data_IF_991649830402
#
_entry.id   IF_991649830402
#
_cell.length_a   1.000
_cell.length_b   1.000
_cell.length_c   1.000
_cell.angle_alpha   90.00
_cell.angle_beta   90.00
_cell.angle_gamma   90.00
#
_symmetry.space_group_name_H-M   'P 1'
#
loop_
_entity.id
_entity.type
_entity.pdbx_description
1 polymer ?
#
# COMPACT_ATOMS: atom_id res chain seq x y z
N UNK A 1 -6.37 -7.08 20.02
CA UNK A 1 -5.41 -6.48 19.57
C UNK A 1 -6.01 -5.71 18.80
N UNK A 2 -6.07 -4.12 18.21
CA UNK A 2 -6.29 -3.35 17.02
C UNK A 2 -5.30 -3.63 16.02
N UNK A 3 -6.24 -3.33 14.98
CA UNK A 3 -5.50 -3.13 13.82
C UNK A 3 -3.82 -2.88 13.68
N UNK A 4 -4.37 -1.61 14.57
CA UNK A 4 -2.76 -0.98 14.81
C UNK A 4 -1.60 -1.73 15.54
N UNK A 5 -1.94 -1.99 16.63
CA UNK A 5 -1.01 -2.91 17.60
C UNK A 5 -0.85 -3.91 16.57
N UNK A 6 -1.57 -4.83 15.57
CA UNK A 6 -1.54 -5.66 14.93
C UNK A 6 0.21 -5.41 13.84
N UNK A 7 -0.20 -3.86 13.60
CA UNK A 7 1.19 -3.71 12.22
C UNK A 7 2.40 -3.36 13.14
N UNK A 8 2.23 -2.63 14.36
CA UNK A 8 3.67 -2.40 15.16
C UNK A 8 4.22 -3.60 16.08
N UNK A 9 3.63 -4.66 15.93
CA UNK A 9 3.43 -5.66 16.59
C UNK A 9 4.50 -6.72 15.62
N UNK A 10 3.88 -6.84 14.64
CA UNK A 10 4.72 -7.06 13.22
C UNK A 10 6.04 -6.67 13.04
N UNK A 11 6.04 -5.04 12.92
CA UNK A 11 6.89 -4.61 12.99
C UNK A 11 7.98 -5.03 13.98
N UNK A 12 8.00 -4.72 15.45
CA UNK A 12 8.85 -5.43 16.28
C UNK A 12 9.33 -6.69 16.22
N UNK A 13 8.47 -7.40 15.93
CA UNK A 13 8.60 -9.04 16.18
C UNK A 13 9.76 -8.91 15.15
N UNK A 14 9.89 -8.61 13.72
CA UNK A 14 10.68 -8.74 12.51
C UNK A 14 11.85 -8.00 12.79
N UNK A 15 12.19 -7.08 13.96
CA UNK A 15 13.13 -6.16 13.78
C UNK A 15 13.05 -5.17 12.92
N UNK A 16 12.23 -4.28 12.65
CA UNK A 16 12.57 -3.53 11.22
C UNK A 16 11.91 -2.23 12.08
N UNK A 17 12.73 -1.25 12.14
CA UNK A 17 12.63 -0.09 12.93
C UNK A 17 11.99 1.03 11.77
N UNK A 18 11.18 1.72 12.90
CA UNK A 18 10.21 2.26 12.62
C UNK A 18 9.79 3.76 13.80
N UNK A 19 9.46 4.56 13.00
CA UNK A 19 8.43 5.44 14.31
C UNK A 19 6.71 5.89 14.09
N UNK A 20 6.36 5.75 15.25
CA UNK A 20 4.50 5.81 15.07
C UNK A 20 4.11 7.19 15.65
N UNK A 21 3.45 7.95 15.02
CA UNK A 21 2.55 8.79 15.95
C UNK A 21 0.74 8.75 15.50
N UNK A 22 -0.21 9.23 16.29
CA UNK A 22 -1.38 9.24 16.88
C UNK A 22 -2.04 10.44 16.12
N UNK A 23 -3.29 10.31 15.73
CA UNK A 23 -4.11 11.83 15.47
C UNK A 23 -5.29 11.48 15.01
N UNK A 24 -6.53 12.37 15.12
CA UNK A 24 -7.48 12.11 14.70
C UNK A 24 -7.21 11.81 13.58
N UNK A 25 -8.66 10.81 13.06
CA UNK A 25 -9.01 10.15 11.71
C UNK A 25 -9.17 11.26 10.29
N UNK A 26 -8.32 10.45 9.45
CA UNK A 26 -7.64 11.06 8.82
C UNK A 26 -7.83 10.24 7.14
N UNK A 27 -9.64 9.88 6.84
CA UNK A 27 -9.81 9.29 5.73
C UNK A 27 -9.41 9.03 4.56
N UNK A 28 -9.31 10.67 3.80
CA UNK A 28 -8.75 11.24 2.69
C UNK A 28 -7.22 11.72 3.02
N UNK A 29 -6.75 12.16 2.04
CA UNK A 29 -5.20 12.51 2.34
C UNK A 29 -5.77 14.30 2.40
N UNK A 30 -6.34 14.89 2.01
CA UNK A 30 -6.54 16.38 2.76
C UNK A 30 -6.99 16.54 4.36
N UNK A 31 -7.62 15.45 4.48
CA UNK A 31 -7.86 14.98 5.94
C UNK A 31 -6.61 14.80 6.53
N UNK A 32 -5.91 13.68 6.29
CA UNK A 32 -4.55 13.37 6.94
C UNK A 32 -3.73 14.66 7.16
N UNK A 33 -3.18 16.04 5.77
CA UNK A 33 -2.31 16.42 6.03
C UNK A 33 -2.59 17.28 6.90
N UNK A 34 -3.15 17.50 7.46
CA UNK A 34 -3.74 18.14 8.82
C UNK A 34 -2.66 17.49 9.92
N UNK A 35 -2.20 16.55 10.21
CA UNK A 35 -1.76 16.15 10.92
C UNK A 35 -0.73 15.15 10.63
N UNK A 36 -0.14 15.29 9.68
CA UNK A 36 1.53 15.03 9.37
C UNK A 36 2.15 15.96 10.02
N UNK A 37 3.35 14.77 10.44
CA UNK A 37 4.21 15.97 10.93
C UNK A 37 5.26 16.43 9.53
N UNK A 38 6.07 17.17 9.07
CA UNK A 38 7.24 17.79 8.31
C UNK A 38 8.75 17.38 8.89
N UNK A 39 8.56 15.67 8.30
CA UNK A 39 9.56 14.98 9.04
C UNK A 39 10.64 14.79 7.75
N UNK A 40 10.36 15.15 6.54
CA UNK A 40 10.83 14.79 5.00
C UNK A 40 10.41 13.89 4.66
N UNK A 41 9.26 12.86 5.15
CA UNK A 41 9.12 11.47 4.53
C UNK A 41 8.18 11.58 3.53
N UNK A 42 8.36 10.92 2.20
CA UNK A 42 7.23 10.90 1.92
C UNK A 42 5.85 10.03 1.84
N UNK A 43 4.74 10.85 1.84
CA UNK A 43 3.51 10.32 2.19
C UNK A 43 3.13 9.68 1.05
N UNK A 44 2.44 8.38 1.29
CA UNK A 44 1.87 7.54 0.20
C UNK A 44 0.56 7.29 -0.16
N UNK A 45 0.01 7.43 -1.15
CA UNK A 45 -1.30 6.92 -1.38
C UNK A 45 -1.38 5.31 -1.67
N UNK A 46 -2.66 4.90 -1.38
CA UNK A 46 -2.38 3.25 -1.80
C UNK A 46 -3.78 2.81 -2.17
N UNK A 47 -4.06 2.73 -3.21
CA UNK A 47 -5.52 1.88 -3.88
C UNK A 47 -5.57 0.78 -3.89
N UNK A 48 -6.77 -0.04 -4.15
CA UNK A 48 -6.54 -1.53 -4.14
C UNK A 48 -7.63 -1.77 -5.08
N UNK A 49 -7.11 -2.65 -6.12
CA UNK A 49 -8.22 -2.63 -7.29
C UNK A 49 -7.93 -4.88 -7.46
N UNK A 50 -9.30 -4.58 -8.28
CA UNK A 50 -9.54 -6.08 -8.62
C UNK A 50 -9.20 -5.91 -10.40
N UNK A 51 -9.13 -7.39 -10.78
CA UNK A 51 -8.99 -7.74 -12.15
C UNK A 51 -10.45 -7.81 -12.98
N UNK A 52 -9.93 -7.84 -13.75
CA UNK A 52 -12.05 -8.12 -14.34
C UNK A 52 -12.43 -9.11 -14.06
N UNK A 53 -12.29 -10.37 -13.53
CA UNK A 53 -12.45 -11.48 -13.53
C UNK A 53 -12.96 -11.67 -12.14
N UNK A 54 -12.41 -10.49 -10.93
CA UNK A 54 -12.58 -10.30 -9.87
C UNK A 54 -11.77 -12.06 -9.09
N UNK A 55 -10.43 -12.53 -9.78
CA UNK A 55 -9.58 -13.32 -9.21
C UNK A 55 -8.49 -12.88 -8.87
N UNK A 56 -7.86 -12.00 -9.14
CA UNK A 56 -6.77 -10.96 -9.01
C UNK A 56 -7.20 -9.81 -8.30
N UNK A 57 -6.13 -9.18 -7.41
CA UNK A 57 -5.91 -8.27 -6.86
C UNK A 57 -4.58 -7.70 -6.78
N UNK A 58 -4.87 -6.16 -6.63
CA UNK A 58 -3.69 -5.54 -7.06
C UNK A 58 -3.86 -4.10 -5.93
N UNK A 59 -2.35 -3.78 -5.04
CA UNK A 59 -2.38 -2.71 -4.21
C UNK A 59 -0.97 -2.05 -4.44
N UNK A 60 -1.90 -0.63 -5.05
CA UNK A 60 -0.78 0.23 -5.85
C UNK A 60 -0.69 1.65 -4.84
N UNK A 61 0.51 1.64 -4.82
CA UNK A 61 1.10 2.23 -3.52
C UNK A 61 2.18 3.37 -4.75
N UNK A 62 1.48 4.83 -4.36
CA UNK A 62 2.53 5.92 -4.85
C UNK A 62 2.70 7.36 -3.82
N UNK A 63 3.30 8.52 -4.50
CA UNK A 63 3.17 9.76 -3.43
C UNK A 63 2.42 10.23 -3.97
N UNK A 64 1.93 10.58 -2.31
CA UNK A 64 0.39 11.02 -2.46
C UNK A 64 0.40 12.56 -3.23
N UNK A 65 1.07 13.24 -3.63
CA UNK A 65 1.09 14.43 -4.28
C UNK A 65 0.48 14.34 -5.89
N UNK A 66 0.77 12.76 -6.23
CA UNK A 66 0.11 12.63 -8.06
C UNK A 66 -1.17 12.22 -7.36
N UNK A 67 -1.39 12.37 -8.67
CA UNK A 67 -2.75 11.61 -8.88
C UNK A 67 -2.99 10.32 -9.85
N UNK A 68 -3.29 9.50 -10.28
CA UNK A 68 -3.75 8.08 -11.07
C UNK A 68 -4.88 8.16 -11.97
N UNK A 69 -4.71 8.42 -13.90
CA UNK A 69 -5.71 7.92 -14.01
C UNK A 69 -6.23 6.57 -14.31
N UNK A 70 -6.91 5.57 -14.10
CA UNK A 70 -7.75 4.76 -13.77
C UNK A 70 -7.58 3.85 -15.36
N UNK A 71 -7.49 4.66 -16.33
CA UNK A 71 -7.37 4.07 -17.87
C UNK A 71 -5.96 4.09 -18.08
N UNK A 72 -4.99 4.49 -18.03
CA UNK A 72 -3.93 4.83 -17.72
C UNK A 72 -3.09 3.80 -17.03
N UNK A 73 -3.49 3.46 -15.46
CA UNK A 73 -3.14 2.40 -14.62
C UNK A 73 -3.43 1.13 -15.40
N UNK A 74 -4.69 0.84 -16.09
CA UNK A 74 -4.96 -0.63 -16.67
C UNK A 74 -3.61 -0.71 -17.26
N UNK A 75 -3.46 0.46 -17.93
CA UNK A 75 -2.94 -0.07 -19.11
C UNK A 75 -1.27 -0.26 -18.90
N UNK A 76 -0.94 0.32 -17.94
CA UNK A 76 0.45 0.00 -17.12
C UNK A 76 0.96 -1.03 -16.65
N UNK A 77 -0.36 -1.44 -15.78
CA UNK A 77 -0.25 -2.77 -15.06
C UNK A 77 -0.33 -4.43 -16.08
N UNK A 78 -1.60 -4.10 -17.56
CA UNK A 78 -1.40 -4.82 -18.36
C UNK A 78 -0.32 -5.23 -18.99
N UNK A 79 0.89 -4.08 -19.90
CA UNK A 79 2.14 -4.34 -19.74
C UNK A 79 2.70 -4.94 -18.98
N UNK A 80 2.81 -4.24 -17.85
CA UNK A 80 3.99 -4.99 -16.75
C UNK A 80 3.68 -6.69 -16.64
N UNK A 81 2.33 -7.06 -16.53
CA UNK A 81 1.82 -8.10 -16.05
C UNK A 81 1.98 -9.31 -17.70
N UNK A 82 1.95 -8.72 -18.46
CA UNK A 82 2.29 -9.36 -19.88
C UNK A 82 3.37 -9.45 -19.86
N UNK A 83 4.44 -8.51 -19.74
CA UNK A 83 5.56 -8.62 -20.45
C UNK A 83 6.44 -9.59 -19.25
N UNK A 84 5.50 -10.33 -17.99
CA UNK A 84 6.19 -11.01 -17.31
C UNK A 84 5.69 -12.77 -17.61
N UNK A 85 5.01 -12.61 -18.73
CA UNK A 85 4.25 -14.19 -19.05
C UNK A 85 2.94 -14.48 -17.74
N UNK A 86 2.16 -13.53 -17.46
CA UNK A 86 1.12 -13.06 -16.71
C UNK A 86 0.03 -12.57 -17.36
N UNK A 87 -1.20 -13.54 -16.42
CA UNK A 87 -2.34 -13.03 -17.55
C UNK A 87 -2.28 -11.45 -17.35
N UNK A 88 -2.95 -11.06 -18.38
CA UNK A 88 -3.85 -9.40 -18.29
C UNK A 88 -4.68 -9.52 -17.19
N UNK A 89 -4.73 -7.72 -16.45
CA UNK A 89 -5.71 -7.73 -15.55
C UNK A 89 -7.16 -7.83 -16.09
N UNK A 90 -7.16 -7.54 -17.75
CA UNK A 90 -8.39 -7.13 -18.62
C UNK A 90 -8.99 -5.57 -17.44
N UNK A 91 -10.23 -5.55 -17.25
CA UNK A 91 -10.77 -4.09 -17.16
C UNK A 91 -10.33 -3.99 -15.72
N UNK A 92 -9.72 -2.74 -15.32
CA UNK A 92 -8.76 -2.43 -13.57
C UNK A 92 -9.88 -1.86 -12.97
N UNK A 93 -11.11 -2.27 -12.26
CA UNK A 93 -11.79 -1.50 -11.24
C UNK A 93 -11.33 -1.56 -9.75
N UNK A 94 -11.95 -0.22 -9.37
CA UNK A 94 -11.14 -0.21 -7.91
C UNK A 94 -12.05 -1.67 -7.11
N UNK A 95 -11.58 -2.31 -6.14
CA UNK A 95 -11.95 -3.41 -5.03
C UNK A 95 -13.21 -2.82 -4.27
N UNK A 96 -14.48 -3.35 -4.36
CA UNK A 96 -15.32 -2.94 -2.69
C UNK A 96 -15.05 -3.52 -1.47
N UNK A 97 -15.57 -2.70 -0.98
CA UNK A 97 -15.07 -2.49 0.35
C UNK A 97 -14.96 -4.24 1.10
N UNK A 98 -16.51 -4.80 1.21
CA UNK A 98 -15.95 -6.17 1.09
C UNK A 98 -14.64 -7.18 0.75
N UNK A 99 -13.91 -7.07 -0.59
CA UNK A 99 -13.08 -7.46 -1.00
C UNK A 99 -11.99 -6.95 -0.22
N UNK A 100 -12.05 -5.46 0.08
CA UNK A 100 -10.47 -4.75 1.13
C UNK A 100 -10.53 -5.62 2.54
N UNK A 101 -12.03 -5.80 2.81
CA UNK A 101 -11.81 -6.66 3.85
C UNK A 101 -11.50 -8.01 4.32
N UNK A 102 -12.07 -9.04 2.79
CA UNK A 102 -11.77 -9.78 2.93
C UNK A 102 -10.18 -10.23 2.70
N UNK A 103 -9.50 -9.36 2.24
CA UNK A 103 -8.27 -9.86 1.39
C UNK A 103 -7.15 -9.02 2.02
N UNK A 104 -7.26 -7.86 2.55
CA UNK A 104 -6.70 -7.02 3.48
C UNK A 104 -7.12 -6.73 5.04
N UNK A 105 -8.30 -7.02 5.31
CA UNK A 105 -8.82 -6.70 6.66
C UNK A 105 -9.10 -5.44 6.88
N UNK A 106 -9.42 -4.41 5.79
CA UNK A 106 -8.99 -3.42 6.09
C UNK A 106 -10.39 -2.62 5.97
N UNK A 107 -10.47 -1.61 6.25
CA UNK A 107 -11.73 -0.11 5.63
C UNK A 107 -11.47 0.32 5.05
N UNK A 108 -12.28 1.10 3.75
CA UNK A 108 -11.83 2.27 2.83
C UNK A 108 -11.37 3.63 4.18
N UNK A 109 -10.22 4.25 3.30
CA UNK A 109 -9.36 5.60 4.23
C UNK A 109 -8.54 4.84 5.28
N UNK A 110 -8.66 3.28 5.23
CA UNK A 110 -7.05 2.89 6.22
C UNK A 110 -6.27 1.95 5.19
N UNK A 111 -5.96 1.98 3.81
CA UNK A 111 -5.70 0.97 2.88
C UNK A 111 -3.87 1.31 3.45
N UNK A 112 -3.23 0.19 3.32
CA UNK A 112 -2.09 0.58 3.31
C UNK A 112 -1.25 -0.58 3.32
N UNK A 113 0.14 -0.70 2.50
CA UNK A 113 0.91 -2.18 2.29
C UNK A 113 0.90 -2.58 3.59
N UNK A 114 0.63 -2.36 4.88
CA UNK A 114 0.63 -3.48 6.48
C UNK A 114 -0.82 -4.17 5.63
N UNK A 115 -1.72 -3.90 5.06
CA UNK A 115 -2.69 -4.58 4.91
C UNK A 115 -1.84 -6.11 4.72
N UNK A 116 -0.87 -6.50 4.05
CA UNK A 116 -0.57 -7.70 3.32
C UNK A 116 0.00 -8.76 4.27
N UNK A 117 -0.06 -8.17 5.79
CA UNK A 117 0.15 -9.12 6.98
C UNK A 117 -0.91 -9.64 6.89
N UNK A 118 -1.83 -9.42 6.58
CA UNK A 118 -3.90 -10.04 7.11
C UNK A 118 -3.77 -11.29 5.52
N UNK A 119 -2.98 -11.06 4.71
CA UNK A 119 -2.97 -11.65 3.65
C UNK A 119 -2.21 -13.09 3.88
N UNK A 120 -2.67 -13.97 4.30
CA UNK A 120 -2.33 -15.28 5.04
C UNK A 120 -1.52 -16.14 3.40
N UNK A 121 -2.60 -15.84 2.44
CA UNK A 121 -2.20 -16.76 1.07
C UNK A 121 -1.30 -15.69 -0.20
N UNK A 122 -0.69 -14.98 0.41
CA UNK A 122 -0.26 -13.90 -0.33
C UNK A 122 -1.06 -13.88 -2.04
N UNK A 123 -2.21 -13.59 -1.51
CA UNK A 123 -2.80 -13.43 -2.66
C UNK A 123 -2.49 -12.25 -3.63
N UNK A 124 -2.49 -11.09 -3.05
CA UNK A 124 -2.37 -9.49 -3.22
C UNK A 124 -1.23 -9.24 -3.69
N UNK A 125 -1.33 -8.92 -5.06
CA UNK A 125 0.16 -8.19 -5.72
C UNK A 125 0.63 -6.79 -5.92
N UNK A 126 1.66 -6.36 -5.05
CA UNK A 126 2.05 -4.90 -4.78
C UNK A 126 2.70 -4.11 -5.62
N UNK A 127 1.59 -3.24 -6.55
CA UNK A 127 2.68 -2.33 -7.59
C UNK A 127 3.11 -1.20 -6.63
N UNK A 128 4.40 -0.94 -6.75
CA UNK A 128 5.15 0.38 -5.88
C UNK A 128 5.32 1.20 -7.15
N UNK A 129 5.11 2.99 -7.45
CA UNK A 129 5.97 3.58 -8.21
C UNK A 129 7.65 3.82 -7.67
N UNK A 130 7.86 3.79 -8.63
CA UNK A 130 9.44 3.21 -8.97
C UNK A 130 10.33 4.60 -8.21
N UNK A 131 9.63 5.99 -8.26
CA UNK A 131 10.32 7.34 -7.38
C UNK A 131 10.47 6.72 -5.92
N UNK A 132 9.54 5.86 -5.45
CA UNK A 132 9.52 5.46 -3.89
C UNK A 132 11.07 4.98 -3.22
N UNK A 133 11.23 4.12 -4.60
CA UNK A 133 12.70 3.58 -4.22
C UNK A 133 13.46 4.47 -3.72
N UNK A 134 13.55 5.85 -4.27
CA UNK A 134 14.55 6.57 -3.79
C UNK A 134 14.41 7.58 -2.96
N UNK A 135 13.23 7.56 -2.03
CA UNK A 135 12.79 8.11 -0.97
C UNK A 135 13.71 7.80 0.45
N UNK A 136 13.82 8.88 0.85
CA UNK A 136 15.13 8.00 2.12
C UNK A 136 13.95 7.39 3.52
N UNK A 137 12.73 7.80 3.35
CA UNK A 137 11.46 7.81 4.48
C UNK A 137 10.16 7.53 3.86
N UNK A 138 9.43 6.68 3.93
CA UNK A 138 7.90 6.58 3.31
C UNK A 138 7.02 6.70 4.78
N UNK A 139 5.76 7.22 4.86
CA UNK A 139 4.69 6.97 5.70
C UNK A 139 3.79 6.64 5.34
N UNK A 140 2.89 5.95 5.75
CA UNK A 140 1.41 4.89 5.62
C UNK A 140 1.12 5.08 6.96
N UNK A 141 -0.21 4.60 6.98
CA UNK A 141 -1.48 4.48 7.90
C UNK A 141 -1.17 2.59 8.45
N UNK A 142 -0.70 2.52 9.59
CA UNK A 142 -0.72 1.26 10.27
C UNK A 142 -1.98 0.76 10.58
N UNK A 143 -2.52 0.25 9.49
CA UNK A 143 -3.76 -0.46 8.99
C UNK A 143 -5.39 0.70 9.47
N UNK A 144 -4.90 1.69 10.09
CA UNK A 144 -6.17 2.71 10.67
C UNK A 144 -4.86 4.36 10.27
N UNK A 145 -7.06 4.77 9.89
CA UNK A 145 -6.17 6.21 9.75
C UNK A 145 -5.86 7.47 10.53
N UNK A 146 -5.92 6.83 12.24
CA UNK A 146 -5.47 7.51 13.46
C UNK A 146 -4.59 7.60 13.45
N UNK A 147 -3.38 6.47 12.68
CA UNK A 147 -2.07 6.97 13.09
C UNK A 147 -1.31 7.08 11.56
N UNK A 148 -0.20 7.12 11.93
CA UNK A 148 0.87 7.15 10.79
C UNK A 148 2.26 6.76 11.21
N UNK A 149 2.82 5.44 10.46
CA UNK A 149 4.38 4.99 10.63
C UNK A 149 5.00 5.98 9.89
N UNK A 150 6.35 6.09 10.00
CA UNK A 150 7.33 6.62 9.49
C UNK A 150 8.20 4.97 9.45
N UNK A 151 8.97 5.29 8.24
CA UNK A 151 9.93 3.82 7.88
C UNK A 151 10.79 4.53 7.04
N UNK A 152 12.25 4.24 7.36
CA UNK A 152 13.20 4.04 6.31
C UNK A 152 13.33 3.43 5.07
N UNK A 153 13.93 3.68 3.96
CA UNK A 153 14.06 2.80 2.58
C UNK A 153 14.22 1.71 3.13
N UNK A 154 15.21 1.30 3.73
CA UNK A 154 15.68 0.20 4.21
C UNK A 154 14.92 -0.76 4.78
N UNK A 155 14.32 -0.29 5.86
CA UNK A 155 13.39 -0.91 6.84
C UNK A 155 12.31 -1.17 6.24
N UNK A 156 11.18 -0.19 4.93
CA UNK A 156 10.69 -0.51 4.05
C UNK A 156 11.02 -1.93 3.31
N UNK A 157 11.62 -1.72 2.28
CA UNK A 157 12.67 -3.29 2.14
C UNK A 157 12.70 -4.33 2.50
N UNK A 158 13.53 -4.28 4.03
CA UNK A 158 12.59 -5.30 4.89
C UNK A 158 11.63 -6.13 4.96
N UNK A 159 10.82 -4.97 5.18
CA UNK A 159 9.19 -5.64 5.05
C UNK A 159 8.51 -6.05 4.01
N UNK A 160 8.85 -6.25 2.85
CA UNK A 160 8.94 -5.94 1.59
C UNK A 160 9.27 -7.63 1.29
N UNK A 161 10.55 -8.34 1.63
CA UNK A 161 11.01 -9.13 1.20
C UNK A 161 10.90 -10.22 2.31
N UNK A 162 10.24 -9.69 3.50
CA UNK A 162 9.98 -10.28 4.52
C UNK A 162 8.46 -11.32 4.43
N UNK A 163 7.25 -10.12 4.23
CA UNK A 163 6.22 -10.28 3.71
C UNK A 163 5.81 -11.49 2.78
N UNK A 164 6.30 -11.84 1.87
CA UNK A 164 6.07 -12.91 0.98
C UNK A 164 4.99 -12.39 0.10
N UNK A 165 4.52 -11.64 0.22
CA UNK A 165 3.65 -11.51 -1.37
C UNK A 165 4.51 -11.22 -2.58
N UNK A 166 4.45 -11.20 -3.53
CA UNK A 166 5.06 -10.62 -4.72
C UNK A 166 4.25 -9.05 -5.33
N UNK A 167 5.79 -8.61 -5.12
CA UNK A 167 5.73 -7.12 -5.50
C UNK A 167 6.80 -6.18 -6.72
N UNK A 168 6.71 -5.30 -7.10
CA UNK A 168 7.29 -4.67 -8.21
C UNK A 168 7.16 -3.08 -8.33
N UNK A 169 8.09 -2.84 -8.61
CA UNK A 169 8.42 -1.37 -8.86
C UNK A 169 8.44 -0.48 -10.04
N UNK A 170 7.22 0.07 -10.41
CA UNK A 170 6.69 0.76 -11.82
C UNK A 170 6.80 1.78 -12.15
N UNK A 171 7.02 2.43 -12.87
CA UNK A 171 6.95 3.83 -13.47
C UNK A 171 5.37 4.21 -13.59
N UNK A 172 4.69 4.76 -13.01
CA UNK A 172 3.15 5.08 -12.90
C UNK A 172 2.77 6.43 -13.16
N UNK A 173 4.17 7.50 -13.37
CA UNK A 173 3.69 8.64 -14.00
C UNK A 173 4.99 9.36 -14.23
#
# INVERSE_FOLDING_TARGET
MTREETVLNYLREHNIPFTNYNHPEGKTIEEAKRWWKDDGSVHCKNLFFRNHKGNKHYLVCFNCDYDLDIHELEHILKESLVSKGLPSCGKLSFASPERMMKYLGLEPGSVSPFGLINDEEHHVHLFLDENLRDAESLSFHPNDCRGTVVISREAFKQYLDGIGNTYEYIKLY
#
